data_IF_230902678617
#
_entry.id   IF_230902678617
#
_cell.length_a   1.000
_cell.length_b   1.000
_cell.length_c   1.000
_cell.angle_alpha   90.00
_cell.angle_beta   90.00
_cell.angle_gamma   90.00
#
_symmetry.space_group_name_H-M   'P 1'
#
loop_
_entity.id
_entity.type
_entity.pdbx_description
1 polymer ?
#
# COMPACT_ATOMS: atom_id res chain seq x y z
N UNK A 1 -32.38 -18.28 -1.38
CA UNK A 1 -31.53 -16.96 -1.83
C UNK A 1 -31.69 -15.98 -1.58
N UNK A 2 -30.41 -15.51 -0.62
CA UNK A 2 -30.99 -13.98 -0.53
C UNK A 2 -30.26 -13.55 -0.97
N UNK A 3 -30.67 -12.41 -2.14
CA UNK A 3 -29.65 -11.00 -2.73
C UNK A 3 -29.68 -10.02 -1.68
N UNK A 4 -28.32 -10.06 -1.06
CA UNK A 4 -27.89 -9.11 -0.12
C UNK A 4 -27.79 -7.91 -1.64
N UNK A 5 -28.40 -6.78 -1.78
CA UNK A 5 -28.31 -5.59 -2.54
C UNK A 5 -27.28 -4.85 -1.67
N UNK A 6 -26.16 -4.91 -1.84
CA UNK A 6 -25.04 -4.18 -0.68
C UNK A 6 -25.24 -2.90 -1.37
N UNK A 7 -26.13 -2.00 -1.08
CA UNK A 7 -26.36 -0.35 -0.97
C UNK A 7 -24.93 -0.01 -0.83
N UNK A 8 -24.46 0.49 -1.77
CA UNK A 8 -22.59 1.44 -1.40
C UNK A 8 -23.10 2.47 -0.80
N UNK A 9 -23.07 2.14 0.31
CA UNK A 9 -22.55 3.36 1.23
C UNK A 9 -21.42 4.18 0.88
N UNK A 10 -21.78 5.94 0.81
CA UNK A 10 -20.96 6.97 0.28
C UNK A 10 -19.23 6.41 1.03
N UNK A 11 -18.10 6.96 0.93
CA UNK A 11 -17.39 6.90 1.17
C UNK A 11 -17.35 6.96 2.68
N UNK A 12 -16.53 5.88 3.11
CA UNK A 12 -16.17 5.33 4.86
C UNK A 12 -15.06 5.83 6.31
N UNK A 13 -14.92 7.02 5.97
CA UNK A 13 -13.24 7.48 6.53
C UNK A 13 -13.95 6.23 8.23
N UNK A 14 -12.44 5.75 8.10
CA UNK A 14 -11.99 4.80 9.53
C UNK A 14 -11.16 5.38 10.70
N UNK A 15 -11.55 5.63 12.16
CA UNK A 15 -10.75 6.15 12.88
C UNK A 15 -10.05 4.77 13.07
N UNK A 16 -8.75 4.55 13.79
CA UNK A 16 -8.45 3.63 14.33
C UNK A 16 -7.35 3.63 14.85
N UNK A 17 -5.91 2.88 14.96
CA UNK A 17 -4.38 2.97 15.55
C UNK A 17 -3.76 2.30 14.91
N UNK A 18 -2.61 2.88 14.15
CA UNK A 18 -1.67 2.42 13.19
C UNK A 18 -0.58 1.92 14.31
N UNK A 19 -0.19 0.83 14.06
CA UNK A 19 1.27 0.90 14.81
C UNK A 19 2.67 0.72 14.32
N UNK A 20 3.14 1.90 14.19
CA UNK A 20 4.04 2.14 13.78
C UNK A 20 5.88 1.79 14.21
N UNK A 21 7.07 1.82 13.45
CA UNK A 21 8.27 1.32 13.87
C UNK A 21 8.68 1.94 15.01
N UNK A 22 8.91 1.85 16.53
CA UNK A 22 9.49 2.37 17.82
C UNK A 22 11.03 2.83 17.43
N UNK A 23 11.31 3.78 16.22
CA UNK A 23 12.30 4.20 16.16
C UNK A 23 13.32 4.25 18.36
N UNK A 24 14.54 3.37 18.41
CA UNK A 24 15.44 3.77 19.68
C UNK A 24 15.89 5.51 19.61
N UNK A 25 16.18 6.14 18.41
CA UNK A 25 15.95 7.50 18.38
C UNK A 25 17.56 7.84 18.64
N UNK A 26 18.71 6.70 18.72
CA UNK A 26 20.49 6.44 18.82
C UNK A 26 20.85 6.11 17.54
N UNK A 27 20.01 6.62 16.01
CA UNK A 27 20.88 5.71 15.26
C UNK A 27 21.09 4.80 15.08
N UNK A 28 20.88 3.78 15.49
CA UNK A 28 21.15 2.33 15.53
C UNK A 28 19.51 1.66 14.57
N UNK A 29 20.15 0.68 13.66
CA UNK A 29 19.47 -0.29 12.82
C UNK A 29 18.58 -1.18 13.47
N UNK A 30 17.76 -1.41 13.10
CA UNK A 30 16.78 -2.36 13.50
C UNK A 30 17.79 -3.58 14.15
N UNK A 31 17.04 -4.37 14.80
CA UNK A 31 17.87 -5.97 15.46
C UNK A 31 17.14 -6.70 13.95
N UNK A 32 18.49 -7.77 13.32
CA UNK A 32 17.43 -8.71 12.32
C UNK A 32 16.81 -9.61 13.34
N UNK A 33 15.70 -10.02 12.41
CA UNK A 33 14.91 -11.10 12.31
C UNK A 33 15.66 -12.85 12.01
N UNK A 34 15.08 -13.49 12.98
CA UNK A 34 15.70 -14.63 12.29
C UNK A 34 14.71 -15.91 12.65
N UNK A 35 14.56 -16.60 11.30
CA UNK A 35 13.91 -17.59 11.46
C UNK A 35 13.89 -18.81 12.52
N UNK A 36 12.67 -19.87 13.20
CA UNK A 36 12.58 -20.21 14.08
C UNK A 36 13.14 -19.64 15.71
N UNK A 37 13.37 -18.39 15.63
CA UNK A 37 13.50 -17.73 17.23
C UNK A 37 12.58 -16.10 16.71
N UNK A 38 11.33 -17.24 18.12
CA UNK A 38 9.80 -16.25 17.83
C UNK A 38 10.41 -14.86 18.12
N UNK A 39 11.28 -14.83 19.35
CA UNK A 39 11.62 -13.82 20.26
C UNK A 39 12.69 -12.74 19.58
N UNK A 40 13.05 -13.35 18.22
CA UNK A 40 13.28 -11.95 17.53
C UNK A 40 12.42 -11.48 16.34
N UNK A 41 11.36 -11.71 16.64
CA UNK A 41 9.87 -11.12 15.89
C UNK A 41 9.34 -9.69 16.64
N UNK A 42 9.91 -10.15 17.94
CA UNK A 42 8.74 -8.60 19.07
C UNK A 42 9.54 -7.89 19.04
N UNK A 43 9.11 -6.65 18.36
CA UNK A 43 9.41 -5.57 17.97
C UNK A 43 8.63 -4.37 18.55
N UNK A 44 9.21 -3.34 19.39
CA UNK A 44 8.10 -2.44 20.05
C UNK A 44 7.68 -1.48 19.02
N UNK A 45 6.85 -1.35 19.38
CA UNK A 45 5.76 -0.48 18.18
C UNK A 45 5.40 1.31 18.71
N UNK A 46 5.12 2.21 17.90
CA UNK A 46 4.86 3.34 18.27
C UNK A 46 3.38 3.58 18.24
N UNK A 47 2.10 3.78 18.86
CA UNK A 47 0.53 3.34 18.35
C UNK A 47 0.27 4.85 18.04
N UNK A 48 -0.21 5.08 16.84
CA UNK A 48 -0.71 6.30 16.47
C UNK A 48 -2.39 6.35 16.09
N UNK A 49 -2.56 7.55 16.62
CA UNK A 49 -4.73 7.64 16.00
C UNK A 49 -4.76 8.26 15.28
N UNK A 50 -5.12 7.46 13.50
CA UNK A 50 -5.60 8.14 12.33
C UNK A 50 -6.63 8.09 11.82
N UNK A 51 -7.18 8.98 11.16
CA UNK A 51 -8.16 8.92 10.39
C UNK A 51 -7.99 7.87 8.97
N UNK A 52 -8.40 6.74 8.36
CA UNK A 52 -8.45 6.02 6.77
C UNK A 52 -9.17 6.70 6.25
N UNK A 53 -8.10 7.55 5.10
CA UNK A 53 -9.60 8.53 4.62
C UNK A 53 -9.87 7.57 3.36
N UNK A 54 -11.52 7.77 3.11
CA UNK A 54 -11.71 6.49 1.60
C UNK A 54 -11.89 7.37 0.81
N UNK A 55 -11.42 7.17 -0.76
CA UNK A 55 -11.12 8.00 -1.77
C UNK A 55 -12.06 7.28 -2.57
N UNK A 56 -12.82 6.13 -2.45
CA UNK A 56 -13.81 5.92 -3.51
C UNK A 56 -14.91 7.09 -4.20
N UNK A 57 -14.59 7.08 -5.05
CA UNK A 57 -15.28 7.80 -6.51
C UNK A 57 -14.87 9.51 -6.44
N UNK A 58 -13.54 9.61 -5.80
CA UNK A 58 -12.80 10.95 -6.02
C UNK A 58 -11.70 10.80 -6.37
N UNK A 59 -10.98 9.79 -6.69
CA UNK A 59 -10.03 8.62 -7.13
C UNK A 59 -8.97 9.92 -8.34
N UNK A 60 -9.81 10.55 -9.27
CA UNK A 60 -9.21 11.86 -10.32
C UNK A 60 -8.70 12.96 -9.04
N UNK A 61 -8.80 13.40 -7.85
CA UNK A 61 -8.85 14.51 -7.20
C UNK A 61 -6.91 14.25 -6.54
N UNK A 62 -6.56 12.73 -6.85
CA UNK A 62 -5.08 12.02 -6.51
C UNK A 62 -4.35 12.31 -7.16
N UNK A 63 -3.41 13.30 -6.87
CA UNK A 63 -2.21 13.17 -8.10
C UNK A 63 -0.87 12.96 -7.70
N UNK A 64 0.30 12.59 -8.19
CA UNK A 64 1.66 12.21 -7.84
C UNK A 64 2.30 13.82 -7.39
N UNK A 65 2.39 14.64 -7.75
CA UNK A 65 2.82 15.46 -6.92
C UNK A 65 1.93 16.57 -6.04
N UNK A 66 0.69 16.01 -5.81
CA UNK A 66 -0.39 17.04 -4.82
C UNK A 66 -0.18 15.74 -3.24
N UNK A 67 0.13 14.41 -3.49
CA UNK A 67 -0.44 13.36 -2.85
C UNK A 67 0.70 12.40 -2.94
N UNK A 68 1.76 12.37 -3.51
CA UNK A 68 2.68 11.35 -3.88
C UNK A 68 2.27 10.28 -3.88
N UNK A 69 0.98 9.97 -4.63
CA UNK A 69 0.31 9.21 -4.92
C UNK A 69 -0.47 9.38 -6.42
N UNK A 70 -0.90 8.40 -7.19
CA UNK A 70 -2.03 8.81 -7.96
C UNK A 70 -3.10 7.47 -8.33
N UNK A 71 -4.04 7.06 -8.64
CA UNK A 71 -5.11 6.36 -9.08
C UNK A 71 -5.16 6.45 -10.75
N UNK A 72 -4.72 5.60 -11.05
CA UNK A 72 -4.85 5.74 -12.57
C UNK A 72 -5.51 4.29 -13.04
N UNK A 73 -6.46 4.06 -13.80
CA UNK A 73 -7.06 2.70 -14.42
C UNK A 73 -6.60 2.13 -15.87
N UNK A 74 -5.47 1.40 -15.43
CA UNK A 74 -4.56 0.56 -16.13
C UNK A 74 -4.75 -0.73 -16.18
N UNK A 75 -4.79 -1.58 -17.61
CA UNK A 75 -5.01 -2.96 -17.50
C UNK A 75 -3.70 -3.24 -18.65
N UNK A 76 -2.22 -3.69 -17.24
CA UNK A 76 -1.19 -4.32 -18.23
C UNK A 76 -1.23 -4.87 -19.05
N UNK A 77 -0.04 -5.02 -20.66
CA UNK A 77 -0.18 -6.45 -21.39
C UNK A 77 0.68 -7.29 -20.56
N UNK A 78 1.68 -7.07 -19.56
CA UNK A 78 2.35 -8.16 -19.16
C UNK A 78 1.54 -9.17 -17.85
N UNK A 79 1.12 -10.01 -18.50
CA UNK A 79 0.35 -10.82 -17.37
C UNK A 79 1.02 -11.96 -16.39
N UNK A 80 2.00 -12.45 -16.57
CA UNK A 80 2.79 -13.84 -16.38
C UNK A 80 4.05 -13.46 -15.51
N UNK A 81 4.49 -12.40 -15.42
CA UNK A 81 5.66 -11.73 -15.01
C UNK A 81 6.55 -13.14 -14.40
N UNK A 82 7.06 -14.01 -15.34
CA UNK A 82 7.76 -15.38 -15.11
C UNK A 82 9.04 -14.76 -15.94
N UNK A 83 9.30 -14.00 -16.75
CA UNK A 83 10.35 -13.80 -17.63
C UNK A 83 10.85 -12.36 -17.76
N UNK A 84 11.99 -12.04 -16.97
CA UNK A 84 12.94 -10.87 -16.76
C UNK A 84 12.96 -10.02 -18.11
N UNK A 85 13.29 -10.54 -18.81
CA UNK A 85 13.55 -9.52 -20.03
C UNK A 85 12.58 -9.12 -21.06
N UNK A 86 11.29 -10.05 -20.92
CA UNK A 86 10.20 -9.32 -21.18
C UNK A 86 9.52 -8.28 -20.63
N UNK A 87 9.69 -8.62 -19.07
CA UNK A 87 9.42 -7.64 -17.74
C UNK A 87 9.51 -6.32 -18.48
N UNK A 88 10.96 -6.34 -18.33
CA UNK A 88 11.53 -5.13 -18.72
C UNK A 88 11.41 -3.78 -20.03
N UNK A 89 11.68 -5.07 -20.55
CA UNK A 89 10.86 -5.09 -22.45
C UNK A 89 9.95 -4.09 -22.20
N UNK A 90 8.40 -4.79 -21.93
CA UNK A 90 7.46 -4.45 -22.40
C UNK A 90 6.67 -3.77 -20.78
N UNK A 91 6.95 -4.52 -19.46
CA UNK A 91 6.03 -3.88 -18.44
C UNK A 91 6.73 -2.52 -18.01
N UNK A 92 8.16 -2.31 -18.21
CA UNK A 92 8.72 -0.66 -17.76
C UNK A 92 8.10 0.02 -18.83
N UNK A 93 8.48 0.26 -19.81
CA UNK A 93 8.26 1.21 -20.87
C UNK A 93 6.74 1.56 -21.01
N UNK A 94 6.02 0.65 -20.41
CA UNK A 94 4.45 0.70 -19.90
C UNK A 94 4.05 1.51 -19.26
N UNK A 95 4.85 1.34 -17.32
CA UNK A 95 4.58 2.15 -16.16
C UNK A 95 5.48 3.40 -16.39
N UNK A 96 6.25 3.38 -17.44
CA UNK A 96 6.96 4.90 -17.54
C UNK A 96 6.09 5.63 -18.34
N UNK A 97 4.78 5.58 -19.08
CA UNK A 97 4.30 6.07 -19.71
C UNK A 97 3.25 7.05 -19.19
N UNK A 98 2.65 6.09 -17.41
CA UNK A 98 1.61 6.77 -16.77
C UNK A 98 2.35 7.23 -16.03
N UNK A 99 3.53 7.87 -15.80
CA UNK A 99 3.98 8.89 -14.93
C UNK A 99 3.70 10.09 -15.78
#
# INVERSE_FOLDING_TARGET
LQSTTNKKAGPQDVRTTLNYYKDPGDGSSPPPSYAGRVETFERPVEPLDVTITDVSGNEDKYSLDGNGFQIYPHVSQEKDFNDDEKIKREYYPETEQLL
#
